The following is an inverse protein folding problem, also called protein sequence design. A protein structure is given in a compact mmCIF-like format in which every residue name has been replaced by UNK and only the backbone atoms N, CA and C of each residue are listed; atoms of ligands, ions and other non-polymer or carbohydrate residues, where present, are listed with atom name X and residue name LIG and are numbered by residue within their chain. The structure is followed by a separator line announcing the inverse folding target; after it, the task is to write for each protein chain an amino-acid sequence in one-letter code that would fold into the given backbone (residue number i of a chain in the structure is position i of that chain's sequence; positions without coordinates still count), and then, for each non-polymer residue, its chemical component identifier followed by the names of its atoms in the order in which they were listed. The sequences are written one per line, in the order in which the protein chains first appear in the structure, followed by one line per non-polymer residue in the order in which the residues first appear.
data_IF_246448472628
#
_entry.id   IF_246448472628
#
_cell.length_a   1.000
_cell.length_b   1.000
_cell.length_c   1.000
_cell.angle_alpha   90.00
_cell.angle_beta   90.00
_cell.angle_gamma   90.00
#
_symmetry.space_group_name_H-M   'P 1'
#
loop_
_entity.id
_entity.type
_entity.pdbx_description
1 polymer ?
#
# COMPACT_ATOMS: atom_id res chain seq x y z
N UNK A 1 29.43 -0.79 21.71
CA UNK A 1 28.33 -1.39 22.36
C UNK A 1 27.50 -1.61 21.66
N UNK A 2 27.29 -1.94 20.47
CA UNK A 2 26.01 -2.55 19.33
C UNK A 2 25.37 -3.75 20.01
N UNK A 3 24.65 -4.05 20.80
CA UNK A 3 23.77 -4.95 21.14
C UNK A 3 23.50 -6.42 20.35
N UNK A 4 22.98 -6.00 18.49
CA UNK A 4 22.98 -7.06 17.52
C UNK A 4 24.65 -7.72 17.21
N UNK A 5 25.50 -6.53 16.98
CA UNK A 5 26.76 -6.44 16.33
C UNK A 5 27.89 -7.13 17.26
N UNK A 6 27.77 -6.69 18.26
CA UNK A 6 28.99 -7.06 19.25
C UNK A 6 28.08 -7.24 20.74
N UNK A 7 27.50 -8.43 20.67
CA UNK A 7 26.43 -8.83 22.04
C UNK A 7 27.68 -9.20 22.91
N UNK A 8 28.90 -9.90 23.14
CA UNK A 8 29.26 -10.05 24.42
C UNK A 8 29.98 -8.48 24.92
N UNK A 9 30.59 -8.08 24.05
CA UNK A 9 30.70 -6.50 24.23
C UNK A 9 29.66 -5.77 24.89
N UNK A 10 28.89 -5.77 24.35
CA UNK A 10 27.33 -5.26 24.84
C UNK A 10 26.66 -5.90 26.27
N UNK A 11 26.58 -6.81 26.44
CA UNK A 11 26.86 -8.16 27.49
C UNK A 11 27.55 -7.19 28.80
N UNK A 12 28.61 -7.41 28.19
CA UNK A 12 29.63 -7.38 29.40
C UNK A 12 29.67 -5.52 30.01
N UNK A 13 29.32 -4.94 29.28
CA UNK A 13 28.91 -3.50 29.39
C UNK A 13 27.75 -3.25 30.36
N UNK A 14 26.63 -4.27 30.08
CA UNK A 14 25.31 -3.83 30.81
C UNK A 14 25.64 -4.60 32.57
N UNK A 15 26.38 -5.45 32.54
CA UNK A 15 26.58 -6.36 33.61
C UNK A 15 27.86 -5.40 34.15
N UNK A 16 28.49 -4.52 33.65
CA UNK A 16 29.37 -3.51 34.60
C UNK A 16 28.29 -2.51 35.15
N UNK A 17 27.18 -2.11 34.43
CA UNK A 17 26.20 -1.03 34.97
C UNK A 17 25.51 -1.86 36.43
N UNK A 18 25.16 -3.07 36.02
CA UNK A 18 24.41 -3.58 36.77
C UNK A 18 25.23 -4.07 38.44
N UNK A 19 26.73 -4.47 38.22
CA UNK A 19 27.33 -4.13 39.53
C UNK A 19 27.73 -3.05 40.15
N UNK A 20 27.70 -2.07 38.97
CA UNK A 20 27.74 -0.17 39.89
C UNK A 20 26.61 -0.52 40.87
N UNK A 21 25.36 -0.28 39.73
CA UNK A 21 24.06 0.02 40.53
C UNK A 21 23.90 -0.76 41.76
N UNK A 22 24.50 -2.01 41.83
CA UNK A 22 24.65 -2.91 43.20
C UNK A 22 25.60 -2.34 44.09
N UNK A 23 26.42 -1.90 44.02
CA UNK A 23 27.60 -1.53 44.53
C UNK A 23 27.10 0.02 45.14
N UNK A 24 26.22 0.56 44.54
CA UNK A 24 25.83 2.42 44.87
C UNK A 24 24.56 1.96 45.85
N UNK A 25 23.75 0.91 45.88
CA UNK A 25 22.67 0.95 46.35
C UNK A 25 20.91 0.70 45.61
N UNK A 26 21.61 0.97 44.33
CA UNK A 26 20.93 1.57 43.59
C UNK A 26 19.55 -0.27 43.11
N UNK A 27 19.78 -1.39 43.25
CA UNK A 27 19.47 -2.17 43.16
C UNK A 27 19.78 -3.41 44.30
N UNK A 28 19.06 -4.22 45.09
CA UNK A 28 19.91 -5.57 45.71
C UNK A 28 20.14 -6.32 45.28
N UNK A 29 21.06 -7.21 45.68
CA UNK A 29 21.77 -8.37 45.38
C UNK A 29 20.73 -9.47 44.75
N UNK A 30 19.92 -9.80 44.87
CA UNK A 30 18.71 -10.64 44.05
C UNK A 30 18.43 -10.24 43.04
N UNK A 31 18.18 -8.82 42.90
CA UNK A 31 17.63 -7.92 41.42
C UNK A 31 19.29 -8.14 40.68
N UNK A 32 20.63 -7.70 40.91
CA UNK A 32 21.32 -7.86 40.30
C UNK A 32 22.08 -9.35 39.88
N UNK A 33 21.85 -10.41 40.99
CA UNK A 33 22.08 -11.79 40.41
C UNK A 33 21.18 -12.36 38.91
N UNK A 34 20.07 -12.03 39.33
CA UNK A 34 18.73 -12.38 38.52
C UNK A 34 18.87 -11.54 37.23
N UNK A 35 19.36 -10.41 37.03
CA UNK A 35 19.40 -9.27 35.72
C UNK A 35 20.47 -9.70 35.04
N UNK A 36 21.67 -10.41 35.56
CA UNK A 36 22.82 -10.65 34.75
C UNK A 36 22.52 -11.86 34.41
N UNK A 37 22.05 -12.73 34.38
CA UNK A 37 21.57 -13.99 33.62
C UNK A 37 20.51 -13.52 32.62
N UNK A 38 19.86 -13.29 32.50
CA UNK A 38 19.26 -12.66 31.38
C UNK A 38 19.67 -12.31 30.11
N UNK A 39 19.32 -13.03 28.79
CA UNK A 39 19.91 -12.58 27.63
C UNK A 39 20.09 -11.49 27.12
N UNK A 40 20.26 -10.23 26.55
CA UNK A 40 20.03 -9.36 25.91
C UNK A 40 19.08 -9.51 24.66
N UNK A 41 17.80 -8.79 24.84
CA UNK A 41 16.79 -8.80 24.20
C UNK A 41 16.74 -7.57 23.44
N UNK A 42 16.32 -7.62 21.49
CA UNK A 42 16.41 -6.45 21.26
C UNK A 42 15.29 -6.50 20.27
N UNK A 43 14.99 -5.39 20.05
CA UNK A 43 13.84 -6.02 18.59
C UNK A 43 14.56 -6.15 17.67
N UNK A 44 15.82 -6.16 17.22
CA UNK A 44 16.54 -7.29 15.93
C UNK A 44 16.12 -8.88 16.32
N UNK A 45 16.25 -9.45 17.67
CA UNK A 45 15.98 -10.27 17.85
C UNK A 45 14.96 -11.15 17.72
N UNK A 46 13.64 -9.91 17.29
CA UNK A 46 12.45 -10.10 17.47
C UNK A 46 11.41 -10.37 19.13
N UNK A 47 12.49 -9.78 19.95
CA UNK A 47 11.98 -9.93 21.25
C UNK A 47 11.57 -9.24 21.63
N UNK A 48 11.38 -7.75 21.27
CA UNK A 48 10.27 -6.74 20.91
C UNK A 48 9.98 -6.15 19.38
N UNK A 49 8.63 -5.53 19.56
CA UNK A 49 8.35 -5.04 18.40
C UNK A 49 8.46 -3.92 18.33
N UNK A 50 9.14 -3.46 16.55
CA UNK A 50 9.78 -2.73 16.32
C UNK A 50 8.97 -1.07 16.33
N UNK A 51 9.50 -0.11 16.88
CA UNK A 51 8.45 1.45 16.46
C UNK A 51 8.25 1.39 15.35
N UNK A 52 9.05 1.13 14.80
CA UNK A 52 8.88 1.24 12.59
C UNK A 52 8.04 0.77 12.47
N UNK A 53 7.87 -0.50 13.20
CA UNK A 53 6.29 -1.33 12.90
C UNK A 53 4.67 -0.95 12.89
N UNK A 54 5.29 0.38 13.79
CA UNK A 54 4.40 0.73 14.68
C UNK A 54 3.57 2.08 14.34
N UNK A 55 4.85 2.61 12.84
CA UNK A 55 4.35 3.67 12.10
C UNK A 55 3.34 3.58 10.81
N UNK A 56 2.73 4.31 10.43
CA UNK A 56 1.27 4.33 9.23
C UNK A 56 2.61 4.49 8.31
N UNK A 57 1.89 3.40 7.34
CA UNK A 57 2.60 3.77 6.09
C UNK A 57 2.27 5.10 5.48
N UNK A 58 3.57 5.22 4.89
CA UNK A 58 3.41 6.61 3.87
C UNK A 58 2.47 6.73 2.80
N UNK A 59 1.28 7.86 2.69
CA UNK A 59 0.95 7.87 2.14
C UNK A 59 0.81 9.20 1.46
N UNK A 60 -0.20 9.37 0.17
CA UNK A 60 -0.14 10.87 -0.56
C UNK A 60 -0.47 12.03 0.13
N UNK A 61 -1.23 12.29 1.55
CA UNK A 61 -1.48 12.99 2.13
C UNK A 61 0.43 13.82 3.45
N UNK A 62 0.65 12.46 3.38
CA UNK A 62 2.05 12.60 4.59
C UNK A 62 3.31 13.19 3.84
N UNK A 63 3.36 12.69 2.74
CA UNK A 63 4.00 12.75 1.34
C UNK A 63 4.36 13.94 1.30
N UNK A 64 3.02 14.67 0.74
CA UNK A 64 2.13 16.02 0.07
C UNK A 64 3.43 16.84 0.88
N UNK A 65 2.88 17.37 2.60
CA UNK A 65 3.08 17.42 3.58
C UNK A 65 4.32 17.78 3.77
N UNK A 66 5.86 16.19 3.50
CA UNK A 66 7.05 16.23 3.40
C UNK A 66 7.78 17.17 2.41
N UNK A 67 6.56 16.97 1.52
CA UNK A 67 7.77 17.52 0.00
C UNK A 67 7.25 19.42 0.16
N UNK A 68 6.35 19.84 0.63
CA UNK A 68 6.20 21.24 1.02
C UNK A 68 7.01 21.67 1.67
N UNK A 69 7.17 20.82 2.71
CA UNK A 69 8.04 21.22 4.53
C UNK A 69 9.52 21.68 3.95
N UNK A 70 9.95 19.92 3.32
CA UNK A 70 11.26 19.80 2.88
C UNK A 70 11.82 20.49 2.14
N UNK A 71 10.75 21.42 0.77
CA UNK A 71 10.85 22.35 0.14
C UNK A 71 11.34 23.38 0.66
N UNK A 72 10.47 23.96 1.85
CA UNK A 72 10.28 25.43 2.65
C UNK A 72 11.67 25.44 3.74
N UNK A 73 11.93 24.60 4.06
CA UNK A 73 12.87 24.23 5.38
C UNK A 73 13.98 24.19 4.93
N UNK A 74 14.43 23.31 4.03
CA UNK A 74 15.43 22.44 3.44
C UNK A 74 15.24 21.17 4.16
N UNK A 75 16.26 19.78 3.32
CA UNK A 75 15.99 18.33 4.03
C UNK A 75 16.87 18.48 5.46
N UNK A 76 17.87 19.06 5.63
CA UNK A 76 18.62 18.81 6.71
C UNK A 76 18.05 19.07 7.83
N UNK A 77 17.01 20.63 8.07
CA UNK A 77 16.37 21.11 8.74
C UNK A 77 15.08 20.40 9.33
N UNK A 78 14.32 19.96 8.26
CA UNK A 78 13.01 19.27 8.34
C UNK A 78 13.38 17.84 8.76
N UNK A 79 14.30 17.28 8.51
CA UNK A 79 14.89 15.75 8.98
C UNK A 79 15.62 15.72 10.50
N UNK A 80 15.91 16.79 10.52
CA UNK A 80 17.09 16.92 11.68
C UNK A 80 16.81 17.62 13.08
N UNK A 81 15.35 19.16 12.23
CA UNK A 81 15.02 19.91 13.51
C UNK A 81 14.37 19.44 14.32
N UNK A 82 14.08 18.16 14.66
CA UNK A 82 12.97 17.33 15.82
C UNK A 82 11.35 18.02 15.46
N UNK A 83 11.32 19.12 14.20
CA UNK A 83 9.69 19.27 14.28
C UNK A 83 8.65 18.55 14.53
N UNK A 84 7.14 19.21 15.12
CA UNK A 84 6.83 18.44 15.29
C UNK A 84 5.16 19.18 14.45
N UNK A 85 4.70 18.34 13.13
CA UNK A 85 3.85 18.46 12.27
C UNK A 85 2.39 18.34 12.93
N UNK A 86 1.57 19.35 12.83
CA UNK A 86 0.33 19.29 13.14
C UNK A 86 -0.50 19.31 11.53
N UNK A 87 -0.85 18.55 11.01
CA UNK A 87 -1.56 18.15 10.10
C UNK A 87 -3.67 18.92 9.80
N UNK A 88 -3.65 18.93 8.91
CA UNK A 88 -5.46 19.07 8.65
C UNK A 88 -6.24 17.72 8.37
N UNK A 89 -5.49 17.00 8.19
CA UNK A 89 -5.83 15.27 7.69
C UNK A 89 -7.21 15.10 8.75
N UNK A 90 -8.23 14.56 8.46
CA UNK A 90 -9.17 13.60 9.29
C UNK A 90 -8.89 12.46 8.33
N UNK A 91 -8.41 11.37 9.78
CA UNK A 91 -8.36 10.20 9.37
C UNK A 91 -9.32 9.58 9.11
N UNK A 92 -10.33 9.89 9.43
CA UNK A 92 -11.91 9.18 8.41
C UNK A 92 -12.30 9.29 7.17
N UNK A 93 -12.24 10.74 6.68
CA UNK A 93 -12.25 10.99 5.62
C UNK A 93 -11.29 10.71 4.70
N UNK A 94 -9.88 10.68 5.41
CA UNK A 94 -8.89 9.94 4.26
C UNK A 94 -8.92 8.47 4.45
N UNK A 95 -9.08 8.01 4.81
CA UNK A 95 -9.76 6.38 4.83
C UNK A 95 -11.04 6.63 4.24
N UNK A 96 -12.38 6.86 3.86
CA UNK A 96 -13.00 7.21 2.82
C UNK A 96 -12.55 7.07 1.91
N UNK A 97 -12.06 8.24 1.34
CA UNK A 97 -11.36 9.12 0.25
C UNK A 97 -10.47 7.97 -0.50
N UNK A 98 -10.00 7.15 0.10
CA UNK A 98 -8.85 6.59 0.09
C UNK A 98 -9.56 5.19 -1.08
N UNK A 99 -10.82 4.49 -0.25
CA UNK A 99 -11.22 3.27 -0.29
C UNK A 99 -12.75 4.03 -1.19
N UNK A 100 -13.38 5.21 -1.28
CA UNK A 100 -13.66 5.31 -2.92
C UNK A 100 -12.69 5.76 -3.95
N UNK A 101 -12.18 6.20 -4.23
CA UNK A 101 -11.04 6.00 -5.67
C UNK A 101 -10.06 4.67 -5.27
N UNK A 102 -10.09 3.91 -4.74
CA UNK A 102 -9.83 2.54 -5.18
C UNK A 102 -10.55 1.77 -5.88
N UNK A 103 -11.96 2.27 -5.07
CA UNK A 103 -12.91 0.93 -5.76
C UNK A 103 -13.74 1.57 -6.96
N UNK A 104 -13.47 3.05 -6.91
CA UNK A 104 -13.88 3.69 -8.28
C UNK A 104 -13.29 3.07 -9.40
N UNK A 105 -11.71 3.39 -9.01
CA UNK A 105 -10.79 2.66 -10.00
C UNK A 105 -10.73 1.63 -10.33
N UNK A 106 -10.68 0.27 -9.24
CA UNK A 106 -10.59 -1.08 -9.51
C UNK A 106 -12.10 -1.70 -10.38
N UNK A 107 -13.91 -0.52 -10.08
CA UNK A 107 -14.61 -1.29 -10.65
C UNK A 107 -14.80 -0.80 -12.17
N UNK A 108 -13.96 0.13 -12.24
CA UNK A 108 -13.94 0.49 -14.25
C UNK A 108 -12.99 -0.37 -14.64
N UNK A 109 -11.81 -0.62 -14.01
CA UNK A 109 -10.96 -1.37 -14.74
C UNK A 109 -11.16 -2.99 -14.58
N UNK A 110 -11.98 -3.47 -13.85
CA UNK A 110 -12.44 -4.69 -13.41
C UNK A 110 -14.07 -4.96 -14.49
N UNK A 111 -14.77 -3.86 -14.71
CA UNK A 111 -15.77 -3.46 -16.19
C UNK A 111 -15.42 -3.93 -17.53
N UNK A 112 -13.71 -3.48 -17.89
CA UNK A 112 -13.43 -4.01 -18.94
C UNK A 112 -12.63 -4.86 -19.31
N UNK A 113 -12.74 -5.76 -18.27
CA UNK A 113 -12.20 -7.11 -18.36
C UNK A 113 -10.92 -7.53 -18.87
N UNK A 114 -10.58 -6.39 -19.00
CA UNK A 114 -8.89 -6.60 -19.58
C UNK A 114 -7.97 -7.25 -18.49
N UNK A 115 -7.34 -8.79 -18.71
CA UNK A 115 -6.02 -8.91 -18.32
C UNK A 115 -4.60 -8.54 -18.63
N UNK A 116 -3.73 -7.71 -17.80
CA UNK A 116 -2.80 -7.70 -18.24
C UNK A 116 -1.35 -8.77 -17.82
N UNK A 117 -0.72 -9.31 -18.62
CA UNK A 117 0.32 -10.64 -17.92
C UNK A 117 1.14 -9.56 -16.63
N UNK A 118 0.90 -10.20 -15.65
CA UNK A 118 1.38 -10.02 -14.44
C UNK A 118 3.10 -10.00 -14.70
N UNK A 119 3.51 -9.22 -14.50
CA UNK A 119 4.97 -8.68 -14.88
C UNK A 119 6.23 -9.04 -13.74
N UNK A 120 5.49 -9.48 -12.75
CA UNK A 120 6.83 -10.16 -11.75
C UNK A 120 6.04 -11.63 -11.91
N UNK A 121 7.50 -12.31 -11.75
CA UNK A 121 7.00 -13.97 -11.97
C UNK A 121 8.38 -14.76 -11.41
N UNK A 122 8.01 -15.81 -10.50
CA UNK A 122 9.51 -16.45 -9.83
C UNK A 122 9.15 -17.67 -10.49
N UNK A 123 10.75 -17.77 -11.03
CA UNK A 123 11.15 -19.17 -11.58
C UNK A 123 10.59 -20.39 -11.10
N UNK A 124 9.96 -21.26 -12.07
CA UNK A 124 9.16 -22.47 -11.60
C UNK A 124 10.04 -22.97 -10.99
N UNK A 125 11.26 -23.51 -11.47
CA UNK A 125 12.43 -23.99 -10.93
C UNK A 125 12.66 -24.01 -9.36
N UNK A 126 12.33 -22.84 -8.62
CA UNK A 126 12.86 -22.35 -7.58
C UNK A 126 11.59 -23.09 -6.80
N UNK A 127 10.10 -23.34 -7.44
CA UNK A 127 9.08 -23.27 -6.55
C UNK A 127 8.86 -24.42 -5.90
N UNK A 128 10.08 -25.50 -6.08
CA UNK A 128 10.48 -26.64 -5.42
C UNK A 128 11.14 -26.48 -3.71
N UNK A 129 11.48 -25.09 -3.75
CA UNK A 129 11.80 -24.93 -2.45
C UNK A 129 11.45 -23.61 -1.43
N UNK A 130 10.35 -24.00 -0.97
CA UNK A 130 9.27 -23.25 -0.45
C UNK A 130 10.05 -21.66 0.68
N UNK A 131 11.13 -22.23 1.02
CA UNK A 131 11.67 -21.43 1.99
C UNK A 131 12.21 -20.08 0.89
N UNK A 132 12.97 -20.57 -0.37
CA UNK A 132 13.54 -19.64 -1.08
C UNK A 132 12.95 -18.62 -2.05
N UNK A 133 11.74 -19.50 -2.60
CA UNK A 133 10.72 -18.46 -3.70
C UNK A 133 9.94 -17.85 -2.60
N UNK A 134 9.34 -18.05 -0.90
CA UNK A 134 9.21 -17.24 -0.14
C UNK A 134 9.48 -16.15 -0.34
N UNK A 135 10.96 -15.98 0.44
CA UNK A 135 11.92 -15.09 0.92
C UNK A 135 12.22 -13.95 -0.58
N UNK A 136 11.58 -14.88 -1.80
CA UNK A 136 11.80 -14.14 -2.95
C UNK A 136 10.90 -13.14 -2.84
N UNK A 137 9.25 -13.89 -2.98
CA UNK A 137 8.28 -13.00 -2.60
C UNK A 137 8.19 -11.63 -1.59
N UNK A 138 8.66 -12.23 -0.46
CA UNK A 138 8.67 -11.25 0.20
C UNK A 138 9.62 -10.24 -0.28
N UNK A 139 11.00 -10.21 -0.71
CA UNK A 139 11.61 -9.21 -1.01
C UNK A 139 11.23 -8.49 -2.23
N UNK A 140 10.33 -8.54 -2.92
CA UNK A 140 9.99 -8.84 -4.32
C UNK A 140 9.30 -7.37 -3.94
N UNK A 141 9.31 -6.27 -5.02
CA UNK A 141 8.74 -4.26 -4.65
C UNK A 141 6.65 -5.17 -5.46
N UNK A 142 6.57 -5.18 -4.30
CA UNK A 142 4.84 -5.44 -4.33
C UNK A 142 4.00 -4.23 -3.78
N UNK A 143 3.24 -3.94 -4.47
CA UNK A 143 2.27 -3.10 -3.39
C UNK A 143 1.17 -3.90 -1.98
N UNK A 144 2.05 -3.59 -1.02
CA UNK A 144 0.99 -4.60 -0.11
C UNK A 144 0.35 -3.09 0.55
N UNK A 145 -0.11 -2.05 0.39
CA UNK A 145 -0.49 -0.83 0.84
C UNK A 145 -2.09 -0.88 0.71
N UNK A 146 -2.70 -2.36 -0.22
CA UNK A 146 -4.08 -2.34 -0.67
C UNK A 146 -4.97 -2.91 0.07
N UNK A 147 -5.85 -2.30 1.20
CA UNK A 147 -6.36 -3.09 1.60
C UNK A 147 -7.17 -4.29 1.19
N UNK A 148 -7.19 -5.27 1.95
CA UNK A 148 -7.63 -6.68 1.78
C UNK A 148 -7.25 -7.11 0.40
N UNK A 149 -6.12 -6.77 -0.34
CA UNK A 149 -5.74 -7.36 -1.17
C UNK A 149 -4.10 -8.11 -0.53
N UNK A 150 -4.31 -9.59 -1.30
CA UNK A 150 -3.00 -10.21 -0.78
C UNK A 150 -1.74 -10.63 -2.70
N UNK A 151 -0.30 -10.24 -1.95
CA UNK A 151 0.36 -11.07 -2.87
C UNK A 151 -0.01 -12.61 -3.27
N UNK A 152 -0.17 -13.22 -4.71
CA UNK A 152 0.16 -15.14 -4.55
C UNK A 152 0.82 -15.13 -5.35
N UNK A 153 1.08 -16.40 -5.46
CA UNK A 153 1.92 -17.16 -6.39
C UNK A 153 1.28 -18.15 -7.08
N UNK A 154 1.43 -18.49 -8.45
CA UNK A 154 0.77 -19.19 -9.05
C UNK A 154 1.89 -21.05 -8.95
N UNK A 155 1.18 -22.02 -8.36
CA UNK A 155 1.89 -23.22 -8.09
C UNK A 155 1.51 -24.01 -9.11
N UNK A 156 0.55 -24.09 -9.48
CA UNK A 156 -0.29 -25.12 -10.44
C UNK A 156 -1.48 -24.86 -11.28
N UNK A 157 -1.17 -25.23 -12.49
CA UNK A 157 -2.91 -24.80 -13.52
C UNK A 157 -2.97 -26.32 -13.93
N UNK A 158 -4.30 -26.44 -13.28
CA UNK A 158 -5.69 -27.12 -14.00
C UNK A 158 -6.20 -26.92 -15.32
N UNK A 159 -7.39 -27.80 -15.03
CA UNK A 159 -8.42 -27.25 -16.48
C UNK A 159 -9.43 -25.94 -15.81
N UNK A 160 -9.66 -26.14 -14.44
CA UNK A 160 -10.92 -25.27 -14.05
C UNK A 160 -10.27 -24.41 -13.45
N UNK A 161 -9.02 -24.73 -12.58
CA UNK A 161 -8.40 -24.43 -11.14
C UNK A 161 -6.74 -24.08 -11.23
N UNK A 162 -6.57 -22.59 -10.91
CA UNK A 162 -5.29 -22.17 -10.46
C UNK A 162 -4.69 -22.52 -8.98
N UNK A 163 -4.11 -23.42 -8.79
CA UNK A 163 -3.75 -23.55 -7.05
C UNK A 163 -2.50 -22.35 -7.14
N UNK A 164 -3.06 -21.77 -5.97
CA UNK A 164 -2.17 -20.40 -5.65
C UNK A 164 -1.75 -20.53 -4.22
N UNK A 165 -0.45 -20.14 -4.00
CA UNK A 165 -0.28 -19.70 -2.35
C UNK A 165 -0.45 -18.18 -2.15
N UNK A 166 -1.02 -18.04 -0.86
CA UNK A 166 -1.21 -16.33 -0.66
C UNK A 166 -0.68 -16.12 0.25
N UNK A 167 0.11 -14.81 0.24
CA UNK A 167 1.26 -14.29 1.49
C UNK A 167 0.30 -13.87 2.68
N UNK A 168 1.08 -14.58 3.87
CA UNK A 168 -0.04 -14.00 4.98
C UNK A 168 -0.96 -14.86 5.48
N UNK A 169 -1.52 -15.51 4.71
CA UNK A 169 -2.88 -16.94 4.65
C UNK A 169 -2.29 -17.90 5.32
N UNK A 170 -2.93 -18.72 6.30
CA UNK A 170 -2.50 -20.05 6.86
C UNK A 170 -2.56 -21.19 5.35
N UNK A 171 -1.30 -22.21 5.44
CA UNK A 171 -1.61 -22.63 4.51
C UNK A 171 -3.32 -24.02 4.79
N UNK A 172 -4.18 -23.96 3.84
CA UNK A 172 -5.23 -25.17 3.85
C UNK A 172 -4.86 -26.09 3.27
N UNK A 173 -5.31 -27.41 3.95
CA UNK A 173 -4.88 -28.90 3.59
C UNK A 173 -5.62 -29.08 2.25
N UNK A 174 -6.58 -28.14 1.50
CA UNK A 174 -6.75 -28.05 0.57
C UNK A 174 -6.10 -27.43 -0.36
N UNK A 175 -5.66 -26.45 -0.18
CA UNK A 175 -4.99 -25.53 -0.83
C UNK A 175 -5.84 -24.57 -1.06
N UNK A 176 -5.66 -23.05 -1.82
CA UNK A 176 -5.90 -22.11 -2.37
C UNK A 176 -6.15 -21.78 -4.24
N UNK A 177 -7.22 -21.82 -4.45
CA UNK A 177 -7.33 -21.64 -5.62
C UNK A 177 -8.23 -20.68 -5.97
N UNK A 178 -7.58 -20.71 -7.42
CA UNK A 178 -8.28 -19.43 -8.61
C UNK A 178 -9.37 -20.05 -9.46
N UNK A 179 -10.66 -20.18 -9.80
CA UNK A 179 -11.93 -20.53 -10.17
C UNK A 179 -12.14 -20.04 -11.85
N UNK A 180 -12.55 -20.65 -12.54
CA UNK A 180 -12.85 -20.16 -14.13
C UNK A 180 -14.10 -19.40 -13.46
N UNK A 181 -15.25 -19.34 -12.23
CA UNK A 181 -16.19 -18.76 -11.84
C UNK A 181 -15.53 -17.17 -12.03
N UNK A 182 -14.59 -17.19 -11.40
CA UNK A 182 -13.65 -15.33 -11.29
C UNK A 182 -13.10 -15.27 -12.44
N UNK A 183 -12.30 -16.46 -13.29
CA UNK A 183 -11.25 -16.24 -14.22
C UNK A 183 -11.99 -15.83 -16.01
N UNK A 184 -13.05 -16.56 -15.95
CA UNK A 184 -13.93 -16.72 -17.43
C UNK A 184 -14.33 -15.17 -17.29
N UNK A 185 -14.18 -14.80 -16.93
CA UNK A 185 -14.54 -12.83 -16.75
C UNK A 185 -13.57 -12.11 -18.00
N UNK A 186 -12.36 -12.96 -17.92
CA UNK A 186 -11.45 -11.73 -18.32
C UNK A 186 -10.60 -12.36 -19.05
N UNK A 187 -9.98 -11.08 -20.36
CA UNK A 187 -9.21 -11.54 -22.00
C UNK A 187 -8.08 -10.75 -21.30
N UNK A 188 -6.87 -11.66 -21.81
CA UNK A 188 -5.55 -11.31 -21.84
C UNK A 188 -5.47 -10.58 -22.77
N UNK A 189 -4.56 -9.32 -22.47
CA UNK A 189 -4.25 -8.17 -23.14
C UNK A 189 -3.03 -8.84 -23.83
N UNK A 190 -3.03 -8.73 -25.52
CA UNK A 190 -1.79 -9.50 -26.31
C UNK A 190 -0.40 -8.98 -26.44
N UNK A 191 0.32 -9.07 -26.74
CA UNK A 191 1.40 -8.40 -27.08
C UNK A 191 1.23 -7.36 -28.13
N UNK A 192 0.32 -7.91 -28.88
CA UNK A 192 0.60 -6.89 -30.16
C UNK A 192 -0.85 -5.85 -29.77
N UNK A 193 -1.07 -5.36 -28.73
CA UNK A 193 -1.75 -4.27 -28.09
C UNK A 193 -3.41 -5.19 -28.31
N UNK A 194 -3.81 -5.93 -28.72
CA UNK A 194 -5.09 -6.72 -28.91
C UNK A 194 -5.59 -7.42 -27.87
N UNK A 195 -6.92 -7.47 -27.72
CA UNK A 195 -7.27 -8.10 -27.19
C UNK A 195 -7.40 -9.65 -27.55
N UNK A 196 -7.38 -10.67 -26.46
CA UNK A 196 -7.42 -12.40 -26.92
C UNK A 196 -8.86 -12.39 -26.59
N UNK A 197 -9.12 -13.87 -26.55
CA UNK A 197 -10.44 -14.50 -26.39
C UNK A 197 -11.25 -14.52 -25.07
N UNK A 198 -11.87 -14.55 -24.05
CA UNK A 198 -12.09 -14.51 -23.14
C UNK A 198 -12.09 -16.18 -22.55
N UNK A 199 -11.25 -15.74 -21.27
CA UNK A 199 -10.30 -16.89 -20.94
C UNK A 199 -11.80 -18.23 -20.82
N UNK A 200 -11.00 -19.27 -20.99
CA UNK A 200 -12.05 -21.02 -20.93
C UNK A 200 -11.53 -21.61 -20.10
N UNK A 201 -9.89 -21.59 -19.82
CA UNK A 201 -9.00 -22.36 -19.06
C UNK A 201 -8.20 -21.35 -18.33
N UNK A 202 -7.52 -21.36 -16.74
CA UNK A 202 -7.04 -20.61 -16.16
C UNK A 202 -5.22 -20.30 -17.08
N UNK A 203 -5.13 -21.32 -17.77
CA UNK A 203 -3.59 -21.18 -18.78
C UNK A 203 -4.03 -20.26 -19.91
N UNK A 204 -4.95 -19.97 -20.22
CA UNK A 204 -5.46 -18.51 -20.94
C UNK A 204 -4.89 -17.26 -20.49
N UNK A 205 -4.91 -16.88 -19.59
CA UNK A 205 -4.38 -15.38 -18.19
C UNK A 205 -3.44 -16.01 -17.61
N UNK A 206 -2.95 -17.10 -17.49
CA UNK A 206 -1.87 -17.25 -16.05
C UNK A 206 -0.55 -18.54 -16.36
N UNK A 207 0.72 -18.64 -15.64
CA UNK A 207 1.68 -19.07 -16.15
C UNK A 207 1.86 -19.88 -14.39
N UNK A 208 2.80 -21.08 -14.17
CA UNK A 208 3.25 -21.17 -13.10
C UNK A 208 4.31 -20.36 -13.05
N UNK A 209 4.44 -19.99 -11.58
CA UNK A 209 5.36 -19.23 -11.52
C UNK A 209 4.56 -17.48 -11.14
N UNK A 210 3.80 -17.09 -12.25
CA UNK A 210 3.28 -16.23 -11.99
C UNK A 210 3.07 -15.44 -10.07
N UNK A 211 2.64 -13.97 -9.89
CA UNK A 211 2.81 -13.57 -8.82
C UNK A 211 1.67 -12.54 -9.31
N UNK A 212 0.68 -12.70 -8.75
CA UNK A 212 -0.81 -12.01 -9.00
C UNK A 212 -1.17 -11.60 -7.56
N UNK A 213 -2.08 -10.37 -7.49
CA UNK A 213 -2.76 -10.26 -6.23
C UNK A 213 -4.54 -10.72 -6.53
N UNK A 214 -4.83 -11.53 -4.87
CA UNK A 214 -5.99 -11.95 -4.70
C UNK A 214 -6.78 -11.03 -3.33
N UNK A 215 -7.94 -11.39 -3.95
CA UNK A 215 -8.67 -10.82 -2.49
C UNK A 215 -9.87 -12.19 -2.17
N UNK A 216 -10.21 -12.20 -0.74
CA UNK A 216 -10.91 -12.84 -0.47
C UNK A 216 -12.49 -12.35 -0.91
N UNK A 217 -13.72 -13.53 -1.49
CA UNK A 217 -14.64 -12.96 -1.64
C UNK A 217 -15.48 -13.56 -0.10
N UNK A 218 -15.98 -12.79 0.56
CA UNK A 218 -17.27 -12.89 1.38
C UNK A 218 -18.24 -13.84 0.70
N UNK A 219 -19.27 -13.86 1.97
CA UNK A 219 -20.72 -14.29 1.45
C UNK A 219 -21.14 -12.60 1.98
N UNK A 220 -22.47 -12.41 1.62
CA UNK A 220 -23.57 -11.23 1.51
C UNK A 220 -23.78 -10.66 2.81
N UNK A 221 -23.14 -11.82 4.10
CA UNK A 221 -23.60 -11.31 5.43
C UNK A 221 -22.08 -11.20 6.19
N UNK A 222 -21.00 -11.12 5.13
CA UNK A 222 -19.70 -11.23 5.86
C UNK A 222 -19.15 -12.42 6.51
N UNK A 223 -20.15 -13.45 6.92
CA UNK A 223 -19.39 -14.40 8.12
C UNK A 223 -19.10 -15.28 8.05
N UNK A 224 -19.20 -16.10 6.39
CA UNK A 224 -18.08 -16.88 5.61
C UNK A 224 -17.26 -16.43 4.26
N UNK A 225 -15.96 -17.26 3.97
CA UNK A 225 -15.28 -17.40 2.88
C UNK A 225 -15.95 -17.97 1.90
N UNK A 226 -15.94 -17.34 0.84
CA UNK A 226 -17.04 -17.94 -0.49
C UNK A 226 -15.41 -18.51 -1.42
N UNK A 227 -14.54 -17.60 -1.78
CA UNK A 227 -13.75 -18.03 -3.01
C UNK A 227 -12.77 -16.70 -2.80
N UNK A 228 -11.43 -17.20 -3.60
CA UNK A 228 -10.53 -16.18 -3.76
C UNK A 228 -11.01 -15.71 -5.18
N UNK A 229 -10.73 -14.41 -5.62
CA UNK A 229 -10.78 -13.64 -6.67
C UNK A 229 -9.73 -12.50 -7.09
N UNK A 230 -9.23 -13.33 -8.09
CA UNK A 230 -7.93 -12.29 -8.83
C UNK A 230 -8.59 -10.68 -9.11
N UNK A 231 -7.09 -10.21 -8.61
CA UNK A 231 -7.04 -8.81 -8.65
C UNK A 231 -5.64 -8.28 -9.59
N UNK A 232 -5.80 -6.99 -10.24
CA UNK A 232 -4.41 -6.90 -11.14
C UNK A 232 -4.44 -4.82 -10.24
N UNK A 233 -3.40 -4.38 -10.53
CA UNK A 233 -3.39 -2.94 -10.28
C UNK A 233 -4.44 -2.38 -11.76
N UNK A 234 -4.87 -1.61 -11.42
CA UNK A 234 -6.16 -0.86 -12.25
C UNK A 234 -5.06 -0.23 -13.44
N UNK A 235 -4.99 -0.45 -14.88
CA UNK A 235 -4.29 0.60 -16.29
C UNK A 235 -4.82 1.88 -15.81
N UNK A 236 -6.28 2.26 -15.33
CA UNK A 236 -6.05 3.22 -15.44
C UNK A 236 -5.39 4.26 -13.84
N UNK A 237 -5.88 5.78 -13.75
CA UNK A 237 -5.60 6.31 -12.21
C UNK A 237 -6.34 7.50 -12.15
N UNK A 238 -6.15 8.03 -10.83
CA UNK A 238 -7.17 9.07 -10.38
C UNK A 238 -6.14 9.70 -9.46
N UNK A 239 -7.35 11.27 -8.80
CA UNK A 239 -6.74 11.41 -7.66
C UNK A 239 -8.10 12.00 -6.52
N UNK A 240 -8.74 12.07 -6.05
CA UNK A 240 -9.01 12.51 -5.39
C UNK A 240 -8.78 13.81 -4.14
N UNK A 241 -9.92 15.01 -3.84
CA UNK A 241 -9.41 16.00 -2.72
C UNK A 241 -10.59 16.36 -1.92
N UNK A 242 -10.57 16.30 -1.03
CA UNK A 242 -11.21 16.82 -0.06
C UNK A 242 -11.48 18.52 0.74
N UNK A 243 -11.97 19.04 0.96
CA UNK A 243 -11.52 20.11 1.58
C UNK A 243 -12.71 20.87 1.91
N UNK A 244 -12.39 21.42 3.05
CA UNK A 244 -13.45 22.73 4.16
C UNK A 244 -14.33 23.50 3.34
N UNK A 245 -14.86 23.98 2.82
CA UNK A 245 -15.14 24.82 1.93
C UNK A 245 -15.11 26.94 2.92
N UNK A 246 -15.39 26.29 4.00
CA UNK A 246 -14.87 27.71 4.67
C UNK A 246 -13.92 28.11 5.37
N UNK A 247 -12.61 26.98 5.53
CA UNK A 247 -11.61 27.13 5.76
C UNK A 247 -10.23 27.12 4.65
N UNK A 248 -10.86 26.67 3.34
CA UNK A 248 -9.81 25.89 2.31
C UNK A 248 -8.99 24.69 2.90
N UNK A 249 -8.96 24.63 4.30
CA UNK A 249 -8.30 23.27 4.77
C UNK A 249 -8.52 21.63 3.66
N UNK A 250 -7.63 21.40 3.28
CA UNK A 250 -7.32 20.01 2.88
C UNK A 250 -7.69 18.82 4.03
N UNK A 251 -8.83 17.92 3.77
CA UNK A 251 -9.15 17.16 4.96
C UNK A 251 -8.76 15.87 4.40
N UNK A 252 -8.91 15.70 3.52
CA UNK A 252 -8.57 14.03 2.57
C UNK A 252 -7.75 14.37 1.49
N UNK A 253 -6.89 13.40 1.43
CA UNK A 253 -6.04 13.80 -0.40
C UNK A 253 -5.53 12.23 -0.69
N UNK A 254 -6.04 11.40 -1.77
CA UNK A 254 -5.52 10.67 -2.37
C UNK A 254 -4.97 10.66 -3.74
N UNK A 255 -3.96 10.31 -4.23
CA UNK A 255 -3.79 10.89 -5.49
C UNK A 255 -3.25 9.78 -6.14
N UNK A 256 -3.70 8.16 -6.08
CA UNK A 256 -3.19 7.22 -7.11
C UNK A 256 -4.36 6.14 -6.33
N UNK A 257 -4.16 4.94 -6.82
CA UNK A 257 -4.30 3.22 -6.01
C UNK A 257 -3.93 3.01 -5.23
N UNK A 258 -2.33 3.05 -5.46
CA UNK A 258 -0.99 2.45 -4.04
C UNK A 258 -0.33 3.10 -4.38
N UNK A 259 -0.09 4.09 -3.24
CA UNK A 259 1.01 4.70 -3.27
C UNK A 259 2.94 4.00 -3.23
N UNK A 260 2.90 3.00 -2.50
CA UNK A 260 3.73 1.72 -2.67
C UNK A 260 4.15 1.41 -4.52
N UNK A 261 3.02 1.32 -5.05
CA UNK A 261 3.16 1.28 -6.65
C UNK A 261 3.38 2.43 -7.41
N UNK A 262 2.92 3.59 -7.11
CA UNK A 262 3.08 5.07 -7.79
C UNK A 262 3.37 5.69 -7.14
N UNK A 263 4.18 6.99 -6.16
CA UNK A 263 4.74 8.23 -5.37
C UNK A 263 4.03 9.50 -5.85
N UNK A 264 3.62 9.30 -7.23
CA UNK A 264 2.78 10.47 -8.20
C UNK A 264 1.89 10.62 -7.25
N UNK A 265 1.49 11.73 -6.66
CA UNK A 265 0.27 12.40 -6.80
C UNK A 265 -0.74 13.35 -7.21
N UNK A 266 -1.25 12.51 -8.30
CA UNK A 266 -2.26 13.13 -9.35
C UNK A 266 -3.01 14.05 -8.58
N UNK A 267 -3.07 14.08 -7.26
CA UNK A 267 -4.00 15.44 -6.79
C UNK A 267 -3.64 16.57 -6.82
N UNK A 268 -2.35 16.81 -7.03
CA UNK A 268 -1.22 17.76 -6.56
C UNK A 268 -0.13 18.11 -7.97
N UNK A 269 0.43 16.80 -8.51
CA UNK A 269 1.55 16.93 -9.41
C UNK A 269 0.93 16.86 -10.65
N UNK A 270 -0.11 16.74 -10.98
CA UNK A 270 -0.82 16.18 -12.31
C UNK A 270 -1.01 17.44 -13.00
N UNK A 271 -0.47 18.06 -13.87
CA UNK A 271 -0.86 18.55 -14.83
C UNK A 271 -2.00 18.18 -15.90
N UNK A 272 -2.74 18.41 -15.86
CA UNK A 272 -4.32 18.14 -16.61
C UNK A 272 -4.69 19.76 -17.07
N UNK A 273 -5.35 19.47 -18.02
CA UNK A 273 -6.45 20.59 -19.19
C UNK A 273 -7.74 20.75 -17.80
N UNK A 274 -7.75 21.97 -17.28
CA UNK A 274 -9.20 21.63 -16.34
C UNK A 274 -10.38 21.50 -17.26
N UNK A 275 -10.74 22.02 -18.25
CA UNK A 275 -11.95 22.23 -19.81
C UNK A 275 -12.96 23.38 -18.71
N UNK A 276 -13.63 22.35 -18.48
CA UNK A 276 -15.39 22.91 -17.91
C UNK A 276 -15.32 23.46 -16.49
N UNK A 277 -14.10 22.39 -16.23
CA UNK A 277 -13.92 22.53 -14.26
C UNK A 277 -13.38 24.32 -14.04
N UNK A 278 -12.93 25.29 -15.21
CA UNK A 278 -12.30 26.20 -15.01
C UNK A 278 -13.39 27.21 -15.13
N UNK A 279 -14.54 26.74 -15.93
CA UNK A 279 -16.13 27.94 -15.79
C UNK A 279 -16.28 28.54 -14.77
N UNK A 280 -16.43 28.01 -13.57
CA UNK A 280 -16.85 28.56 -12.04
C UNK A 280 -15.78 29.95 -12.04
N UNK A 281 -14.57 29.75 -12.56
CA UNK A 281 -13.53 30.51 -11.96
C UNK A 281 -13.90 31.92 -12.87
N UNK A 282 -14.08 32.02 -13.74
CA UNK A 282 -14.60 32.69 -15.01
C UNK A 282 -16.06 33.34 -14.66
N UNK A 283 -17.06 32.60 -14.19
CA UNK A 283 -18.46 33.65 -14.00
C UNK A 283 -18.39 34.35 -12.43
N UNK A 284 -17.37 33.79 -11.24
CA UNK A 284 -16.97 34.34 -10.55
C UNK A 284 -16.66 35.88 -10.85
N UNK A 285 -15.24 35.06 -11.43
CA UNK A 285 -14.66 36.95 -11.78
C UNK A 285 -15.52 38.06 -12.75
N UNK A 286 -16.29 37.43 -13.78
CA UNK A 286 -17.31 37.86 -14.37
C UNK A 286 -18.18 38.76 -13.21
N UNK A 287 -19.08 38.14 -12.54
CA UNK A 287 -19.78 38.80 -11.13
C UNK A 287 -19.63 39.69 -10.56
N UNK A 288 -18.20 39.56 -9.82
CA UNK A 288 -17.28 40.19 -9.32
C UNK A 288 -16.61 41.66 -9.78
N UNK A 289 -16.86 41.65 -11.42
CA UNK A 289 -16.53 42.53 -12.59
C UNK A 289 -17.87 43.37 -12.65
N UNK A 290 -19.07 42.77 -11.82
CA UNK A 290 -20.37 43.74 -12.45
C UNK A 290 -21.14 42.84 -13.21
N UNK A 291 -20.86 42.16 -13.65
CA UNK A 291 -21.69 41.18 -14.54
C UNK A 291 -22.59 40.64 -13.80
N UNK A 292 -24.31 40.24 -14.45
CA UNK A 292 -25.19 39.27 -13.87
C UNK A 292 -25.43 38.45 -14.97
N UNK A 293 -26.24 37.32 -14.22
CA UNK A 293 -26.63 35.91 -15.22
C UNK A 293 -27.94 36.40 -16.16
N UNK A 294 -28.03 37.68 -16.14
CA UNK A 294 -28.88 38.29 -17.81
C UNK A 294 -28.13 38.87 -18.11
N UNK A 295 -26.62 39.28 -17.89
CA UNK A 295 -25.98 40.18 -18.85
C UNK A 295 -25.57 39.42 -20.50
N UNK A 296 -25.83 40.03 -21.42
CA UNK A 296 -26.10 39.41 -22.92
C UNK A 296 -24.02 39.62 -22.90
N UNK A 297 -23.53 38.59 -23.51
CA UNK A 297 -21.91 38.29 -24.23
C UNK A 297 -22.48 38.34 -25.67
N UNK A 298 -21.56 39.42 -26.23
CA UNK A 298 -20.97 38.77 -27.39
C UNK A 298 -19.94 37.74 -27.72
N UNK A 299 -20.82 36.48 -28.36
CA UNK A 299 -19.75 35.92 -28.75
C UNK A 299 -19.06 35.82 -30.06
N UNK A 300 -18.42 36.27 -30.01
CA UNK A 300 -17.90 36.54 -31.63
C UNK A 300 -16.34 35.80 -31.89
N UNK A 301 -16.11 35.82 -33.06
CA UNK A 301 -14.66 35.33 -32.92
C UNK A 301 -13.57 36.95 -32.98
#
# INVERSE_FOLDING_TARGET
YHPVRQVQRATGRRNFVLKEMYENGYVDKATYKASKKILLRTVQSGDFVSNRSKRPPRDYFTDEIRRQLSGNFGEEEFFGGGLKIRATMDRTLQNVAANALRSGLEKYDRNLGIFRDPKKKIDPKLLTDETSWREILRKMDLARDIPKWKPAVVLAIGNKVARIWIEGEPESTDGHFLSMKDLGRWRPLLESGRLGKKARKPSDLLEVGDVVYVTAIMSDDDSSFVRWSLRQLPGIQGGFMAMDTNTGRVLAMQGGFSYQHSVFNRATQAARQPGSSFKPFVYASALDSGYSPATIVLDAP
#
